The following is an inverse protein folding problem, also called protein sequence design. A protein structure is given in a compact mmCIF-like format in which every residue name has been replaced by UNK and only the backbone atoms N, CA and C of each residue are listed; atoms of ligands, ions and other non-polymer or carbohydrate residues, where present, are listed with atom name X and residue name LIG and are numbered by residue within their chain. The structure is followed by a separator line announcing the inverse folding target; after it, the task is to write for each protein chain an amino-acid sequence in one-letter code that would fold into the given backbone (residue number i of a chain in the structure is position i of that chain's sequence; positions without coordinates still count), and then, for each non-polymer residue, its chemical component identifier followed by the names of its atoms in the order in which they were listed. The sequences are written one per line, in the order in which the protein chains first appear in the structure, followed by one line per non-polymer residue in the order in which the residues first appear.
data_IF_681049761978
#
_entry.id   IF_681049761978
#
_cell.length_a   1.000
_cell.length_b   1.000
_cell.length_c   1.000
_cell.angle_alpha   90.00
_cell.angle_beta   90.00
_cell.angle_gamma   90.00
#
_symmetry.space_group_name_H-M   'P 1'
#
loop_
_entity.id
_entity.type
_entity.pdbx_description
1 polymer ?
#
# COMPACT_ATOMS: atom_id res chain seq x y z
N UNK A 1 20.63 -18.31 5.65
CA UNK A 1 19.48 -18.03 5.52
C UNK A 1 18.19 -17.02 5.12
N UNK A 2 17.78 -17.24 4.56
CA UNK A 2 16.64 -16.03 3.82
C UNK A 2 15.54 -16.01 4.69
N UNK A 3 14.83 -14.72 4.95
CA UNK A 3 13.89 -14.64 5.99
C UNK A 3 13.27 -13.38 5.09
N UNK A 4 11.93 -13.53 5.21
CA UNK A 4 10.98 -11.96 4.56
C UNK A 4 10.50 -11.04 5.96
N UNK A 5 11.41 -10.16 5.30
CA UNK A 5 11.26 -8.87 6.41
C UNK A 5 10.04 -7.66 5.39
N UNK A 6 9.85 -6.48 6.38
CA UNK A 6 8.60 -5.91 5.88
C UNK A 6 9.78 -5.09 5.23
N UNK A 7 9.74 -4.40 4.16
CA UNK A 7 10.51 -3.61 3.18
C UNK A 7 9.63 -1.77 3.31
N UNK A 8 8.63 -2.18 2.79
CA UNK A 8 7.94 -0.86 2.83
C UNK A 8 6.52 -0.70 3.51
N UNK A 9 5.89 0.68 3.96
CA UNK A 9 4.96 0.50 4.64
C UNK A 9 4.32 2.07 4.77
N UNK A 10 3.12 2.18 4.26
CA UNK A 10 2.07 2.79 3.91
C UNK A 10 1.17 3.02 5.47
N UNK A 11 1.42 3.65 6.47
CA UNK A 11 0.44 3.73 7.49
C UNK A 11 -0.33 4.50 7.47
N UNK A 12 -1.99 3.62 7.43
CA UNK A 12 -2.94 5.23 7.65
C UNK A 12 -3.53 5.54 6.57
N UNK A 13 -3.54 5.03 5.39
CA UNK A 13 -4.00 5.55 4.19
C UNK A 13 -5.57 5.68 3.87
N UNK A 14 -5.91 6.58 3.44
CA UNK A 14 -7.51 6.49 3.53
C UNK A 14 -8.05 5.71 2.06
N UNK A 15 -8.86 5.14 1.60
CA UNK A 15 -10.04 4.70 0.17
C UNK A 15 -10.19 5.75 -0.27
N UNK A 16 -10.07 6.26 -1.46
CA UNK A 16 -10.84 7.62 -2.39
C UNK A 16 -11.50 7.01 -3.26
N UNK A 17 -11.16 6.07 -3.17
CA UNK A 17 -12.44 4.93 -4.73
C UNK A 17 -12.10 3.20 -4.52
N UNK A 18 -13.23 2.85 -4.69
CA UNK A 18 -13.50 1.21 -5.20
C UNK A 18 -14.07 1.14 -6.26
N UNK A 19 -13.52 0.56 -7.32
CA UNK A 19 -13.62 0.54 -8.82
C UNK A 19 -13.64 -1.27 -8.99
N UNK A 20 -14.88 -1.74 -8.62
CA UNK A 20 -15.45 -3.39 -8.95
C UNK A 20 -14.96 -3.92 -10.55
N UNK A 21 -15.14 -2.67 -11.87
CA UNK A 21 -15.15 -3.17 -13.02
C UNK A 21 -13.64 -2.65 -13.53
N UNK A 22 -12.88 -2.59 -13.04
CA UNK A 22 -11.29 -2.52 -13.20
C UNK A 22 -10.30 -3.71 -12.92
N UNK A 23 -9.49 -3.83 -13.09
CA UNK A 23 -8.58 -4.97 -12.91
C UNK A 23 -7.98 -5.17 -11.48
N UNK A 24 -7.80 -6.19 -10.70
CA UNK A 24 -7.62 -6.36 -9.56
C UNK A 24 -6.48 -5.67 -9.41
N UNK A 25 -6.59 -5.06 -8.60
CA UNK A 25 -5.26 -4.17 -8.34
C UNK A 25 -5.58 -3.12 -7.15
N UNK A 26 -4.14 -2.11 -6.32
CA UNK A 26 -4.33 -1.09 -5.73
C UNK A 26 -3.88 0.30 -7.13
N UNK A 27 -4.49 0.61 -6.69
CA UNK A 27 -3.89 2.39 -7.65
C UNK A 27 -3.38 3.55 -6.37
N UNK A 28 -2.35 3.39 -6.63
CA UNK A 28 -1.40 4.61 -5.54
C UNK A 28 -0.84 5.66 -5.86
N UNK A 29 -1.47 6.92 -5.26
CA UNK A 29 -0.46 8.47 -6.04
C UNK A 29 1.22 7.62 -5.96
N UNK A 30 1.52 8.37 -7.15
CA UNK A 30 3.09 7.55 -7.57
C UNK A 30 4.03 8.69 -6.14
N UNK A 31 3.54 9.72 -5.70
CA UNK A 31 4.51 10.43 -4.99
C UNK A 31 4.55 9.59 -3.29
N UNK A 32 3.61 8.68 -3.24
CA UNK A 32 3.35 7.77 -2.02
C UNK A 32 4.36 6.78 -2.24
N UNK A 33 4.31 6.30 -3.52
CA UNK A 33 5.03 4.99 -3.64
C UNK A 33 6.14 5.31 -4.01
N UNK A 34 6.29 6.22 -4.57
CA UNK A 34 8.32 6.96 -3.89
C UNK A 34 8.57 6.79 -2.21
N UNK A 35 8.20 7.58 -2.01
CA UNK A 35 8.74 8.31 -0.37
C UNK A 35 8.68 6.52 0.14
N UNK A 36 7.93 5.26 -0.34
CA UNK A 36 7.69 4.13 0.40
C UNK A 36 8.42 3.28 -0.18
N UNK A 37 9.02 3.67 -1.53
CA UNK A 37 9.95 2.98 -1.77
C UNK A 37 9.18 1.69 -2.48
N UNK A 38 8.30 2.08 -3.12
CA UNK A 38 7.07 0.93 -3.96
C UNK A 38 7.26 1.37 -5.62
N UNK A 39 6.77 0.36 -6.18
CA UNK A 39 7.01 0.40 -7.99
C UNK A 39 5.71 -0.28 -8.53
N UNK A 40 5.53 -0.12 -9.24
CA UNK A 40 4.11 -0.45 -9.96
C UNK A 40 4.12 -2.04 -10.42
N UNK A 41 3.38 -2.69 -10.03
CA UNK A 41 3.79 -4.10 -10.23
C UNK A 41 4.68 -4.80 -9.07
N UNK A 42 4.61 -4.29 -8.01
CA UNK A 42 5.07 -5.04 -6.97
C UNK A 42 3.80 -5.75 -6.07
N UNK A 43 4.26 -6.39 -5.52
CA UNK A 43 2.71 -7.16 -4.53
C UNK A 43 2.64 -6.18 -2.82
N UNK A 44 1.16 -6.07 -2.88
CA UNK A 44 1.29 -5.58 -1.47
C UNK A 44 0.78 -6.61 -0.80
N UNK A 45 0.62 -6.03 0.51
CA UNK A 45 -0.60 -6.82 1.83
C UNK A 45 -1.14 -5.68 1.63
N UNK A 46 -2.42 -5.61 2.10
CA UNK A 46 -3.25 -4.58 2.70
C UNK A 46 -4.28 -5.21 3.89
N UNK A 47 -4.15 -4.00 4.87
CA UNK A 47 -4.82 -4.47 5.95
C UNK A 47 -5.91 -3.13 5.69
N UNK A 48 -7.10 -3.59 6.72
CA UNK A 48 -8.50 -2.15 6.54
C UNK A 48 -8.75 -2.72 8.11
N UNK A 49 -8.06 -1.42 8.56
CA UNK A 49 -9.03 -1.48 9.91
C UNK A 49 -10.14 -1.21 10.50
N UNK A 50 -10.92 -0.80 9.50
CA UNK A 50 -12.33 -0.41 9.61
C UNK A 50 -13.04 -1.80 9.51
N UNK A 51 -12.16 -3.07 9.22
CA UNK A 51 -13.28 -4.30 8.72
C UNK A 51 -12.35 -5.17 9.25
N UNK A 52 -11.42 -5.45 9.21
CA UNK A 52 -10.38 -6.21 9.82
C UNK A 52 -9.89 -7.07 8.59
N UNK A 53 -10.10 -6.81 7.18
CA UNK A 53 -9.95 -7.41 6.41
C UNK A 53 -8.49 -7.61 6.15
N UNK A 54 -7.60 -8.29 5.23
CA UNK A 54 -6.47 -8.72 4.95
C UNK A 54 -6.23 -9.07 3.60
N UNK A 55 -5.48 -8.79 2.84
CA UNK A 55 -5.87 -9.40 1.25
C UNK A 55 -4.71 -8.80 0.60
N UNK A 56 -3.84 -9.21 -0.19
CA UNK A 56 -2.67 -9.10 -1.36
C UNK A 56 -3.47 -8.92 -2.59
N UNK A 57 -2.70 -8.05 -3.57
CA UNK A 57 -2.52 -7.38 -4.93
C UNK A 57 -1.42 -6.87 -5.14
N UNK A 58 -1.16 -6.18 -5.97
CA UNK A 58 -0.64 -5.32 -7.04
C UNK A 58 -0.53 -3.87 -7.02
N UNK A 59 0.31 -3.13 -7.40
CA UNK A 59 0.50 -1.66 -7.24
C UNK A 59 0.43 -1.58 -8.90
N UNK A 60 -0.72 -0.17 -9.35
CA UNK A 60 -0.81 0.28 -10.45
C UNK A 60 -0.56 1.83 -10.18
N UNK A 61 0.08 2.38 -11.01
CA UNK A 61 0.77 4.08 -10.52
C UNK A 61 -0.64 4.95 -11.03
N UNK A 62 -0.99 5.96 -9.86
CA UNK A 62 -1.69 6.39 -9.73
C UNK A 62 -1.25 8.19 -9.63
N UNK A 63 -2.03 8.83 -10.31
CA UNK A 63 -1.51 9.99 -10.75
C UNK A 63 -0.75 11.28 -9.29
N UNK A 64 0.32 11.78 -9.44
CA UNK A 64 1.15 12.24 -8.59
C UNK A 64 0.78 13.52 -7.88
N UNK A 65 0.18 13.63 -6.73
CA UNK A 65 0.09 14.78 -5.80
C UNK A 65 -1.73 14.29 -5.87
N UNK A 66 -2.19 13.28 -6.02
CA UNK A 66 -3.71 13.04 -6.06
C UNK A 66 -4.37 12.31 -4.55
N UNK A 67 -3.09 11.91 -3.84
CA UNK A 67 -3.79 11.32 -2.61
C UNK A 67 -4.50 9.97 -3.03
N UNK A 68 -4.72 9.83 -4.53
CA UNK A 68 -5.54 8.51 -4.60
C UNK A 68 -4.88 7.10 -4.00
N UNK A 69 -5.54 6.55 -3.32
CA UNK A 69 -5.88 4.76 -2.63
C UNK A 69 -6.84 4.53 -3.40
N UNK A 70 -7.13 3.98 -4.31
CA UNK A 70 -8.09 3.18 -5.21
C UNK A 70 -8.18 1.54 -5.16
N UNK A 71 -8.85 0.99 -4.72
CA UNK A 71 -9.14 -0.71 -4.66
C UNK A 71 -9.59 -0.88 -5.83
N UNK A 72 -9.24 -2.20 -6.73
CA UNK A 72 -9.94 -2.26 -7.82
C UNK A 72 -9.67 -3.84 -8.12
N UNK A 73 -11.25 -3.97 -8.85
CA UNK A 73 -11.74 -5.62 -9.29
C UNK A 73 -12.26 -6.32 -7.81
N UNK A 74 -11.87 -7.44 -7.38
CA UNK A 74 -12.49 -8.11 -6.55
C UNK A 74 -12.04 -7.42 -5.20
N UNK A 75 -10.84 -6.63 -4.74
CA UNK A 75 -10.27 -5.90 -4.17
C UNK A 75 -11.14 -4.76 -3.72
N UNK A 76 -11.95 -4.51 -4.79
CA UNK A 76 -13.01 -3.30 -4.54
C UNK A 76 -14.15 -3.63 -3.31
N UNK A 77 -14.57 -4.58 -3.11
CA UNK A 77 -15.00 -5.92 -2.38
C UNK A 77 -14.76 -5.63 -0.74
N UNK A 78 -14.08 -5.63 -0.56
CA UNK A 78 -12.92 -5.76 0.87
C UNK A 78 -12.89 -4.57 1.28
N UNK A 79 -13.67 -3.49 0.79
CA UNK A 79 -13.69 -2.05 1.48
C UNK A 79 -14.30 -1.26 0.88
N UNK A 80 -14.25 0.00 1.46
CA UNK A 80 -15.32 1.22 1.47
C UNK A 80 -14.68 1.92 1.02
N UNK A 81 -14.46 3.13 0.24
CA UNK A 81 -14.45 4.71 0.55
C UNK A 81 -14.50 5.09 2.27
N UNK A 82 -13.08 5.92 2.40
CA UNK A 82 -13.10 6.42 3.24
C UNK A 82 -12.67 5.60 4.63
N UNK A 83 -12.52 4.14 4.05
CA UNK A 83 -11.72 3.01 5.55
C UNK A 83 -10.11 3.46 5.03
N UNK A 84 -9.59 3.19 6.87
CA UNK A 84 -7.82 3.49 6.73
C UNK A 84 -7.35 2.23 6.38
N UNK A 85 -6.87 2.19 5.71
CA UNK A 85 -5.85 1.13 5.66
C UNK A 85 -3.87 1.56 5.69
N UNK A 86 -3.72 -0.04 5.49
CA UNK A 86 -2.40 0.13 5.92
C UNK A 86 -1.45 -0.96 4.50
N UNK A 87 -0.48 -0.10 3.99
CA UNK A 87 -0.38 -0.56 2.91
C UNK A 87 1.37 -1.55 3.18
N UNK A 88 1.61 -2.84 3.10
CA UNK A 88 3.04 -3.48 3.30
C UNK A 88 3.45 -4.01 2.16
N UNK A 89 4.74 -4.13 2.03
CA UNK A 89 5.49 -4.97 0.95
C UNK A 89 6.74 -5.64 1.79
N UNK A 90 6.99 -6.83 1.20
CA UNK A 90 7.85 -7.41 2.04
C UNK A 90 9.37 -8.09 1.14
N UNK A 91 9.96 -8.65 1.71
CA UNK A 91 11.32 -8.54 0.68
C UNK A 91 12.19 -9.62 1.13
N UNK A 92 12.72 -10.51 0.29
CA UNK A 92 13.37 -11.74 0.82
C UNK A 92 14.81 -11.24 1.46
N UNK A 93 15.74 -11.48 2.65
CA UNK A 93 17.07 -10.71 2.76
C UNK A 93 17.62 -12.03 3.63
N UNK A 94 19.15 -12.26 3.38
CA UNK A 94 19.48 -12.97 4.60
C UNK A 94 19.35 -12.30 5.25
N UNK A 95 19.30 -13.12 6.43
CA UNK A 95 19.18 -13.11 7.90
C UNK A 95 20.00 -11.62 8.38
N UNK A 96 21.63 -11.55 8.28
CA UNK A 96 22.49 -10.84 8.74
C UNK A 96 21.94 -9.50 8.27
N UNK A 97 21.80 -9.59 7.41
CA UNK A 97 21.69 -8.08 6.40
C UNK A 97 20.09 -7.77 6.43
N UNK A 98 19.14 -8.51 7.09
CA UNK A 98 17.78 -8.29 7.43
C UNK A 98 18.05 -7.49 8.99
N UNK A 99 19.54 -7.54 9.84
CA UNK A 99 19.04 -7.49 11.20
C UNK A 99 19.72 -5.42 10.97
N UNK A 100 20.35 -5.26 9.98
CA UNK A 100 20.19 -3.97 9.76
C UNK A 100 19.84 -3.17 8.60
N UNK A 101 18.70 -3.88 7.95
CA UNK A 101 17.94 -3.18 7.22
C UNK A 101 17.25 -2.33 7.59
N UNK A 102 16.66 -0.75 7.00
CA UNK A 102 16.14 0.41 7.43
C UNK A 102 14.60 0.07 6.59
N UNK A 103 12.99 -0.30 6.86
CA UNK A 103 12.53 -0.23 5.80
C UNK A 103 11.69 1.24 5.43
N UNK A 104 11.50 1.11 4.34
CA UNK A 104 10.51 2.71 4.28
C UNK A 104 9.02 3.05 4.44
N UNK A 105 8.71 3.25 5.74
CA UNK A 105 7.65 3.84 6.36
C UNK A 105 7.29 5.40 6.09
N UNK A 106 5.95 5.24 5.81
CA UNK A 106 5.19 6.64 5.42
C UNK A 106 4.54 7.00 6.33
N UNK A 107 3.88 8.13 6.83
CA UNK A 107 2.84 7.98 7.50
C UNK A 107 1.99 9.59 7.04
N UNK A 108 1.13 9.24 5.31
CA UNK A 108 0.35 9.99 5.01
C UNK A 108 -0.50 11.06 5.85
N UNK A 109 -0.54 12.23 5.25
CA UNK A 109 -1.67 13.14 6.09
C UNK A 109 -2.85 12.89 5.85
N UNK A 110 -3.86 12.82 6.59
CA UNK A 110 -4.86 11.96 7.54
C UNK A 110 -5.51 12.30 6.93
N UNK A 111 -6.09 13.28 6.32
CA UNK A 111 -7.38 14.06 5.17
C UNK A 111 -6.96 14.01 3.92
N UNK A 112 -5.77 14.10 3.31
CA UNK A 112 -5.93 14.30 2.15
C UNK A 112 -5.07 13.22 1.53
N UNK A 113 -4.48 12.04 2.29
CA UNK A 113 -3.31 11.17 1.89
C UNK A 113 -2.21 11.76 1.28
N UNK A 114 -1.65 12.90 1.41
CA UNK A 114 -0.34 13.22 0.93
C UNK A 114 0.80 12.96 1.77
N UNK A 115 1.70 13.78 1.63
CA UNK A 115 3.35 13.65 1.88
C UNK A 115 2.92 14.63 2.92
N UNK A 116 3.50 14.88 4.34
CA UNK A 116 3.78 15.63 5.39
C UNK A 116 4.88 16.26 5.18
#
# INVERSE_FOLDING_TARGET
MLIEVMKSKIHCARVTEANLNYMGSITIDEDLMDAANLIAGEKVAIVDNNNGERFETYIIKGERGSGCICLNGAAARKVQVGDIVIIMSYALMDFEEAKRFQPSVIFPDFATNKLV
#
